data_IF_481427104450
#
_entry.id   IF_481427104450
#
_cell.length_a   1.000
_cell.length_b   1.000
_cell.length_c   1.000
_cell.angle_alpha   90.00
_cell.angle_beta   90.00
_cell.angle_gamma   90.00
#
_symmetry.space_group_name_H-M   'P 1'
#
loop_
_entity.id
_entity.type
_entity.pdbx_description
1 polymer ?
#
# COMPACT_ATOMS: atom_id res chain seq x y z
N UNK A 1 -7.47 3.12 -22.58
CA UNK A 1 -8.04 4.45 -22.38
C UNK A 1 -7.24 5.22 -21.00
N UNK A 2 -7.37 6.81 -20.97
CA UNK A 2 -6.43 7.56 -19.87
C UNK A 2 -7.62 8.01 -18.96
N UNK A 3 -7.77 7.52 -17.81
CA UNK A 3 -8.73 8.38 -17.04
C UNK A 3 -7.97 9.36 -16.19
N UNK A 4 -8.83 10.17 -15.72
CA UNK A 4 -8.23 11.27 -14.15
C UNK A 4 -7.80 10.35 -13.43
N UNK A 5 -6.76 10.94 -12.41
CA UNK A 5 -7.05 10.15 -11.33
C UNK A 5 -7.74 11.50 -10.29
N UNK A 6 -8.23 11.44 -8.88
CA UNK A 6 -8.99 12.29 -8.03
C UNK A 6 -7.64 13.04 -7.54
N UNK A 7 -8.13 14.07 -6.81
CA UNK A 7 -7.26 14.80 -6.24
C UNK A 7 -7.37 14.90 -4.50
N UNK A 8 -5.96 14.72 -4.69
CA UNK A 8 -5.72 14.55 -2.83
C UNK A 8 -4.71 15.66 -2.02
N UNK A 9 -4.58 15.57 -0.92
CA UNK A 9 -3.86 15.80 0.09
C UNK A 9 -2.55 15.50 0.34
N UNK A 10 -1.33 15.86 0.10
CA UNK A 10 0.00 15.60 0.30
C UNK A 10 1.03 15.99 1.55
N UNK A 11 1.65 15.22 2.68
CA UNK A 11 2.03 16.00 3.81
C UNK A 11 1.26 17.64 3.67
N UNK A 12 -0.02 17.78 4.18
CA UNK A 12 -0.57 19.14 5.43
C UNK A 12 -0.37 19.83 3.77
N UNK A 13 -0.23 19.79 2.56
CA UNK A 13 -0.61 20.62 1.86
C UNK A 13 -1.91 20.26 0.83
N UNK A 14 -2.74 21.30 0.88
CA UNK A 14 -4.07 20.70 -0.14
C UNK A 14 -3.39 20.96 -1.58
N UNK A 15 -3.33 19.76 -2.28
CA UNK A 15 -2.80 19.72 -3.61
C UNK A 15 -4.76 19.87 -4.85
N UNK A 16 -4.84 20.95 -5.29
CA UNK A 16 -5.62 21.67 -5.47
C UNK A 16 -5.87 21.86 -7.09
N UNK A 17 -4.99 21.34 -7.87
CA UNK A 17 -4.41 21.13 -9.14
C UNK A 17 -3.51 19.72 -9.57
N UNK A 18 -4.19 18.63 -9.04
CA UNK A 18 -3.59 17.21 -9.32
C UNK A 18 -4.14 16.64 -10.77
N UNK A 19 -3.29 16.52 -11.33
CA UNK A 19 -4.09 15.72 -12.70
C UNK A 19 -3.38 14.55 -12.82
N UNK A 20 -2.89 13.58 -11.84
CA UNK A 20 -2.27 12.20 -12.17
C UNK A 20 -3.56 11.55 -13.35
N UNK A 21 -3.29 10.83 -13.72
CA UNK A 21 -4.25 9.99 -14.77
C UNK A 21 -3.93 8.35 -14.85
N UNK A 22 -5.05 7.54 -14.79
CA UNK A 22 -4.78 6.24 -14.91
C UNK A 22 -4.57 5.99 -16.50
N UNK A 23 -3.99 4.51 -17.02
CA UNK A 23 -3.97 4.13 -18.53
C UNK A 23 -4.90 2.80 -17.96
N UNK A 24 -5.54 2.10 -18.49
CA UNK A 24 -6.28 0.90 -18.75
C UNK A 24 -6.22 0.57 -19.81
N UNK A 25 -5.66 -0.89 -20.12
CA UNK A 25 -6.32 -1.50 -21.88
C UNK A 25 -6.29 -3.01 -21.64
N UNK A 26 -7.47 -2.98 -21.99
CA UNK A 26 -8.36 -3.96 -22.11
C UNK A 26 -8.10 -5.26 -23.62
N UNK A 27 -7.80 -6.10 -22.88
CA UNK A 27 -7.19 -7.20 -24.01
C UNK A 27 -8.27 -8.33 -23.86
N UNK A 28 -9.83 -8.26 -24.69
CA UNK A 28 -10.82 -9.50 -25.21
C UNK A 28 -10.18 -10.24 -25.60
N UNK A 29 -9.89 -11.83 -25.32
CA UNK A 29 -9.98 -13.04 -26.17
C UNK A 29 -11.28 -13.77 -26.52
N UNK A 30 -12.48 -12.82 -26.78
CA UNK A 30 -13.62 -12.87 -28.08
C UNK A 30 -14.34 -14.20 -27.25
N UNK A 31 -13.73 -14.92 -26.08
CA UNK A 31 -14.62 -15.88 -25.58
C UNK A 31 -14.93 -16.07 -23.96
N UNK A 32 -16.08 -16.26 -23.27
CA UNK A 32 -15.91 -16.38 -22.20
C UNK A 32 -14.78 -17.50 -21.12
N UNK A 33 -14.81 -16.53 -20.19
CA UNK A 33 -13.58 -16.90 -18.97
C UNK A 33 -13.29 -15.78 -18.50
N UNK A 34 -12.12 -15.86 -17.50
CA UNK A 34 -11.84 -14.96 -16.22
C UNK A 34 -11.35 -14.15 -16.57
N UNK A 35 -11.09 -12.92 -16.21
CA UNK A 35 -10.74 -11.51 -16.21
C UNK A 35 -9.45 -11.18 -15.48
N UNK A 36 -8.65 -11.21 -15.75
CA UNK A 36 -6.83 -11.14 -15.13
C UNK A 36 -6.74 -9.51 -15.34
N UNK A 37 -6.62 -8.76 -13.95
CA UNK A 37 -6.07 -7.94 -14.00
C UNK A 37 -4.74 -8.00 -13.36
N UNK A 38 -3.83 -6.87 -14.00
CA UNK A 38 -2.47 -6.98 -14.02
C UNK A 38 -2.34 -5.17 -13.89
N UNK A 39 -1.41 -5.32 -12.47
CA UNK A 39 -1.68 -3.87 -11.86
C UNK A 39 -0.18 -3.87 -11.42
N UNK A 40 -0.28 -2.39 -11.38
CA UNK A 40 1.08 -1.48 -10.67
C UNK A 40 1.20 0.04 -11.27
N UNK A 41 1.97 0.68 -10.40
CA UNK A 41 2.03 2.20 -10.44
C UNK A 41 3.12 3.09 -11.61
N UNK A 42 3.23 4.56 -11.84
CA UNK A 42 3.84 4.49 -12.85
C UNK A 42 4.58 5.53 -11.75
N UNK A 43 4.45 6.28 -11.03
CA UNK A 43 4.41 7.27 -9.92
C UNK A 43 6.10 6.66 -9.29
N UNK A 44 6.41 7.49 -8.23
CA UNK A 44 7.97 7.34 -7.21
C UNK A 44 7.66 7.82 -6.07
N UNK A 45 8.31 8.09 -4.65
CA UNK A 45 8.83 8.94 -4.23
C UNK A 45 9.53 9.92 -4.98
N UNK A 46 9.60 10.88 -3.49
CA UNK A 46 10.37 12.34 -4.06
C UNK A 46 11.78 11.67 -4.59
N UNK A 47 12.44 12.69 -5.39
CA UNK A 47 14.12 12.06 -5.06
C UNK A 47 14.57 12.56 -3.83
N UNK A 48 15.12 11.47 -3.27
CA UNK A 48 16.33 11.84 -2.25
C UNK A 48 17.53 12.12 -2.36
N UNK A 49 18.05 13.16 -1.43
CA UNK A 49 19.64 13.06 -1.75
C UNK A 49 20.19 11.96 -1.66
N UNK A 50 21.84 12.27 -1.17
CA UNK A 50 22.83 10.76 -1.51
C UNK A 50 22.96 9.86 -2.26
N UNK A 51 22.35 9.83 -3.66
CA UNK A 51 22.78 9.13 -5.01
C UNK A 51 24.40 9.30 -5.02
N UNK A 52 25.03 8.00 -5.37
CA UNK A 52 25.99 8.30 -6.15
C UNK A 52 26.03 7.58 -7.61
N UNK A 53 24.99 6.91 -8.04
CA UNK A 53 24.45 6.94 -9.49
C UNK A 53 23.35 7.71 -10.26
N UNK A 54 23.26 7.59 -11.29
CA UNK A 54 22.39 8.34 -11.93
C UNK A 54 21.24 7.62 -11.66
N UNK A 55 19.91 8.62 -10.58
CA UNK A 55 18.78 8.28 -10.25
C UNK A 55 18.04 8.43 -11.65
N UNK A 56 18.14 8.22 -12.52
CA UNK A 56 17.15 8.93 -14.76
C UNK A 56 17.86 7.80 -14.84
N UNK A 57 18.85 6.74 -14.36
CA UNK A 57 18.47 5.43 -15.40
C UNK A 57 19.92 5.31 -15.55
N UNK A 58 21.01 4.09 -14.60
CA UNK A 58 22.39 3.67 -15.10
C UNK A 58 22.32 2.06 -15.02
N UNK A 59 23.10 1.51 -15.97
CA UNK A 59 23.05 -0.15 -16.05
C UNK A 59 24.50 -0.11 -15.72
N UNK A 60 24.63 -1.12 -14.76
CA UNK A 60 25.81 -1.71 -14.26
C UNK A 60 25.57 -3.53 -13.86
N UNK A 61 25.95 -4.31 -15.32
CA UNK A 61 25.54 -5.48 -14.95
C UNK A 61 24.37 -5.97 -15.55
N UNK A 62 23.77 -6.54 -13.94
CA UNK A 62 22.39 -6.58 -14.12
C UNK A 62 21.38 -5.83 -13.56
N UNK A 63 22.63 -4.99 -12.50
CA UNK A 63 21.65 -3.41 -12.00
C UNK A 63 21.30 -2.57 -12.77
N UNK A 64 20.25 -2.18 -13.07
CA UNK A 64 19.56 -0.82 -13.70
C UNK A 64 19.52 0.19 -12.49
N UNK A 65 20.26 1.11 -11.68
CA UNK A 65 19.79 2.33 -10.99
C UNK A 65 18.66 3.46 -11.73
N UNK A 66 17.83 3.60 -10.75
CA UNK A 66 17.35 4.92 -10.52
C UNK A 66 15.49 4.94 -10.03
N UNK A 67 15.20 6.62 -9.34
CA UNK A 67 14.31 6.21 -8.76
C UNK A 67 13.29 5.25 -9.20
N UNK A 68 12.54 4.53 -8.46
CA UNK A 68 11.13 4.25 -9.22
C UNK A 68 11.75 2.79 -9.90
N UNK A 69 12.85 2.40 -9.95
CA UNK A 69 13.43 1.37 -11.04
C UNK A 69 12.90 0.05 -10.37
N UNK A 70 13.01 -0.54 -9.16
CA UNK A 70 12.41 -1.22 -8.47
C UNK A 70 11.05 -1.33 -7.59
N UNK A 71 11.10 -0.09 -7.42
CA UNK A 71 9.46 0.41 -6.93
C UNK A 71 8.69 1.24 -7.39
N UNK A 72 7.95 1.25 -8.87
CA UNK A 72 7.36 -0.26 -8.85
C UNK A 72 7.65 -0.48 -10.56
N UNK A 73 8.42 0.63 -11.37
CA UNK A 73 8.14 0.98 -12.72
C UNK A 73 8.78 -0.35 -14.04
N UNK A 74 9.95 -1.16 -12.99
CA UNK A 74 10.14 -3.02 -13.64
C UNK A 74 8.91 -3.58 -13.58
N UNK A 75 8.20 -3.75 -12.21
CA UNK A 75 6.98 -4.27 -12.49
C UNK A 75 6.19 -4.22 -13.67
N UNK A 76 5.51 -2.69 -14.04
CA UNK A 76 5.19 -2.20 -14.41
C UNK A 76 5.66 -2.18 -15.96
N UNK A 77 6.79 -2.36 -16.34
CA UNK A 77 7.29 -2.66 -17.71
C UNK A 77 7.22 -4.20 -17.86
N UNK A 78 7.30 -5.47 -17.20
CA UNK A 78 7.19 -6.43 -17.28
C UNK A 78 5.36 -6.83 -18.00
N UNK A 79 4.80 -6.23 -16.80
CA UNK A 79 3.55 -6.58 -17.47
C UNK A 79 2.72 -5.73 -18.77
N UNK A 80 3.41 -4.89 -19.10
CA UNK A 80 3.50 -4.32 -20.57
C UNK A 80 3.70 -5.12 -21.68
N UNK A 81 5.41 -5.37 -21.58
CA UNK A 81 5.60 -6.66 -22.30
C UNK A 81 4.63 -7.95 -22.81
N UNK A 82 4.43 -8.47 -21.35
CA UNK A 82 3.93 -9.31 -21.11
C UNK A 82 2.55 -9.11 -21.46
N UNK A 83 1.65 -8.34 -21.61
CA UNK A 83 0.14 -8.19 -22.02
C UNK A 83 0.33 -7.88 -23.94
N UNK A 84 1.65 -7.50 -24.10
CA UNK A 84 1.95 -6.65 -25.52
C UNK A 84 2.11 -8.36 -26.28
N UNK A 85 2.88 -8.95 -25.50
CA UNK A 85 3.54 -10.59 -26.28
C UNK A 85 2.42 -11.42 -26.16
N UNK A 86 1.22 -11.32 -25.38
CA UNK A 86 0.58 -12.45 -25.84
C UNK A 86 -0.71 -11.62 -26.25
N UNK A 87 -1.02 -10.89 -26.46
CA UNK A 87 -1.67 -9.89 -27.25
C UNK A 87 -1.63 -10.24 -28.79
N UNK A 88 0.13 -10.25 -29.17
CA UNK A 88 0.37 -10.80 -30.08
C UNK A 88 0.31 -12.03 -30.86
N UNK A 89 0.45 -13.00 -30.08
CA UNK A 89 0.65 -14.53 -30.08
C UNK A 89 -0.64 -15.33 -29.94
N UNK A 90 -1.83 -14.45 -29.26
CA UNK A 90 -2.75 -15.38 -29.26
C UNK A 90 -3.83 -14.31 -29.96
N UNK A 91 -4.50 -14.39 -30.82
CA UNK A 91 -5.58 -13.45 -31.28
C UNK A 91 -6.65 -13.94 -30.94
N UNK A 92 -7.14 -14.93 -29.95
CA UNK A 92 -8.69 -15.63 -29.87
C UNK A 92 -8.21 -16.21 -27.88
N UNK A 93 -9.03 -16.17 -27.24
CA UNK A 93 -8.51 -16.94 -26.15
C UNK A 93 -10.00 -16.72 -24.45
N UNK A 94 -9.79 -17.71 -23.88
CA UNK A 94 -10.70 -17.21 -22.39
C UNK A 94 -10.76 -15.83 -22.36
N UNK A 95 -11.79 -15.38 -21.66
CA UNK A 95 -11.69 -14.35 -21.05
C UNK A 95 -11.01 -13.36 -21.21
N UNK A 96 -10.61 -12.02 -20.42
CA UNK A 96 -9.59 -10.48 -20.73
C UNK A 96 -8.53 -10.87 -19.68
N UNK A 97 -7.42 -10.16 -19.97
CA UNK A 97 -6.58 -9.13 -19.25
C UNK A 97 -6.69 -7.81 -19.71
N UNK A 98 -6.92 -7.13 -18.43
CA UNK A 98 -7.09 -6.08 -17.81
C UNK A 98 -5.56 -5.29 -17.64
N UNK A 99 -4.71 -4.36 -17.91
CA UNK A 99 -3.29 -3.65 -17.53
C UNK A 99 -3.84 -2.56 -16.98
N UNK A 100 -3.75 -2.37 -15.97
CA UNK A 100 -3.93 -1.10 -15.49
C UNK A 100 -2.78 -0.55 -14.42
N UNK A 101 -2.46 0.94 -14.99
CA UNK A 101 -1.56 1.60 -14.77
C UNK A 101 -1.62 2.37 -14.19
N UNK A 102 -1.39 2.63 -12.44
CA UNK A 102 -1.76 3.80 -11.89
C UNK A 102 -0.68 4.88 -11.87
N UNK A 103 -1.59 5.81 -10.93
CA UNK A 103 -0.72 7.42 -10.38
C UNK A 103 -1.37 7.14 -9.24
N UNK A 104 -0.03 7.84 -8.27
CA UNK A 104 -0.52 8.58 -7.08
C UNK A 104 -1.01 6.58 -6.06
N UNK A 105 0.32 5.88 -6.35
CA UNK A 105 0.34 5.10 -5.45
C UNK A 105 0.96 5.20 -4.06
N UNK A 106 2.12 6.07 -4.47
CA UNK A 106 3.34 6.11 -3.39
C UNK A 106 2.69 7.65 -2.52
N UNK A 107 1.44 8.28 -2.97
CA UNK A 107 0.61 8.90 -1.97
C UNK A 107 0.42 8.57 -0.92
N UNK A 108 -0.66 9.35 0.15
CA UNK A 108 -1.17 8.91 1.39
C UNK A 108 -2.66 7.56 1.47
N UNK A 109 -2.84 8.32 -0.29
CA UNK A 109 -4.30 7.53 -0.62
C UNK A 109 -4.77 5.94 -1.34
N UNK A 110 -3.09 6.34 -2.05
CA UNK A 110 -3.62 5.02 -3.53
C UNK A 110 -4.66 5.11 -4.17
N UNK A 111 -4.97 6.46 -4.67
CA UNK A 111 -6.04 7.35 -5.40
C UNK A 111 -6.24 6.51 -6.75
N UNK A 112 -4.94 6.22 -7.48
CA UNK A 112 -5.21 5.96 -8.88
C UNK A 112 -6.24 4.31 -8.63
N UNK A 113 -5.73 3.48 -8.35
CA UNK A 113 -6.42 2.25 -8.09
C UNK A 113 -7.80 2.21 -7.26
N UNK A 114 -7.78 3.26 -6.12
CA UNK A 114 -9.11 3.21 -5.72
C UNK A 114 -10.08 3.92 -6.54
N UNK A 115 -9.56 4.89 -7.53
CA UNK A 115 -10.72 5.67 -8.51
C UNK A 115 -11.44 4.36 -9.62
N UNK A 116 -9.86 3.78 -9.87
CA UNK A 116 -10.59 2.63 -11.04
C UNK A 116 -11.46 1.15 -10.02
N UNK A 117 -11.64 1.20 -8.79
CA UNK A 117 -12.41 0.45 -8.28
C UNK A 117 -13.93 0.98 -8.06
N UNK A 118 -13.93 2.33 -7.71
CA UNK A 118 -15.05 3.09 -7.27
C UNK A 118 -16.08 3.44 -8.36
N UNK A 119 -15.16 4.02 -10.02
CA UNK A 119 -16.04 3.83 -11.02
C UNK A 119 -16.10 2.59 -11.73
N UNK A 120 -15.61 1.29 -11.04
CA UNK A 120 -15.96 0.11 -11.46
C UNK A 120 -15.31 -0.93 -12.90
N UNK A 121 -14.34 0.23 -13.21
CA UNK A 121 -13.63 -0.51 -14.38
C UNK A 121 -12.85 -1.70 -14.16
N UNK A 122 -12.77 -2.31 -12.68
CA UNK A 122 -12.46 -3.52 -12.22
C UNK A 122 -13.36 -4.31 -11.94
N UNK A 123 -14.61 -4.20 -11.87
CA UNK A 123 -15.82 -4.64 -11.06
C UNK A 123 -15.85 -6.35 -12.10
N UNK A 124 -15.41 -6.62 -12.98
CA UNK A 124 -15.63 -8.05 -13.59
C UNK A 124 -14.45 -8.12 -13.49
N UNK A 125 -13.34 -8.33 -12.96
CA UNK A 125 -12.07 -8.57 -12.23
C UNK A 125 -11.96 -9.89 -11.45
N UNK A 126 -11.52 -11.28 -11.73
CA UNK A 126 -11.89 -12.66 -11.32
C UNK A 126 -10.57 -13.10 -10.25
N UNK A 127 -9.25 -12.52 -10.90
CA UNK A 127 -7.69 -11.99 -10.38
C UNK A 127 -6.68 -11.70 -10.30
N UNK A 128 -5.82 -10.67 -9.27
CA UNK A 128 -5.02 -9.52 -9.49
C UNK A 128 -3.85 -9.82 -9.10
N UNK A 129 -2.89 -9.80 -10.24
CA UNK A 129 -1.07 -9.66 -10.20
C UNK A 129 -0.85 -8.06 -10.26
N UNK A 130 -0.01 -8.06 -8.91
CA UNK A 130 0.35 -6.82 -8.43
C UNK A 130 2.03 -7.31 -8.77
N UNK A 131 2.52 -6.04 -9.71
CA UNK A 131 3.89 -6.45 -9.61
C UNK A 131 4.86 -5.10 -8.51
N UNK A 132 4.34 -5.24 -7.87
CA UNK A 132 5.51 -4.84 -6.19
C UNK A 132 6.53 -5.37 -6.28
N UNK A 133 8.16 -5.23 -6.01
CA UNK A 133 8.76 -6.06 -5.35
C UNK A 133 8.70 -6.54 -3.90
N UNK A 134 8.43 -7.82 -3.99
CA UNK A 134 7.47 -8.83 -2.87
C UNK A 134 9.08 -8.60 -2.49
N UNK A 135 9.79 -9.53 -2.86
CA UNK A 135 11.23 -10.36 -2.76
C UNK A 135 11.91 -8.74 -1.70
N UNK A 136 12.10 -7.68 -2.29
CA UNK A 136 12.94 -6.12 -1.84
C UNK A 136 12.04 -5.58 -0.14
N UNK A 137 11.01 -6.43 -0.66
CA UNK A 137 10.20 -5.66 0.86
C UNK A 137 9.88 -6.47 1.90
N UNK A 138 10.13 -7.73 1.87
CA UNK A 138 10.69 -8.39 3.28
C UNK A 138 11.90 -8.88 3.06
N UNK A 139 12.88 -8.80 2.16
CA UNK A 139 14.00 -9.01 2.49
C UNK A 139 13.92 -10.61 2.71
N UNK A 140 13.25 -11.49 1.73
CA UNK A 140 13.38 -12.58 1.54
C UNK A 140 13.86 -12.93 -0.38
N UNK A 141 14.51 -14.01 -0.15
CA UNK A 141 15.22 -14.45 -1.69
C UNK A 141 14.32 -14.34 -2.85
N UNK A 142 14.34 -14.11 -4.08
CA UNK A 142 13.43 -13.78 -5.07
C UNK A 142 13.82 -15.06 -5.91
N UNK A 143 12.33 -16.12 -5.93
CA UNK A 143 10.83 -15.08 -6.05
C UNK A 143 10.32 -15.22 -4.72
N UNK A 144 9.99 -14.19 -4.32
CA UNK A 144 8.76 -14.15 -2.92
C UNK A 144 7.33 -13.47 -3.73
N UNK A 145 6.29 -14.23 -3.22
CA UNK A 145 4.98 -14.10 -3.32
C UNK A 145 4.12 -13.84 -2.06
N UNK A 146 3.56 -12.66 -2.11
CA UNK A 146 3.04 -11.76 -1.11
C UNK A 146 1.45 -12.19 -1.02
N UNK A 147 1.03 -13.28 -0.63
CA UNK A 147 -0.26 -13.59 -0.07
C UNK A 147 -1.37 -13.04 0.28
N UNK A 148 -1.30 -11.95 0.71
CA UNK A 148 -1.99 -10.67 1.50
C UNK A 148 -1.27 -9.69 2.40
N UNK A 149 -1.54 -9.02 2.73
CA UNK A 149 -1.49 -7.46 3.19
C UNK A 149 -1.67 -6.97 4.85
N UNK A 150 -1.28 -6.25 5.08
CA UNK A 150 -2.07 -5.34 6.78
C UNK A 150 -2.67 -4.21 5.68
N UNK A 151 -3.79 -4.01 7.16
CA UNK A 151 -4.38 -2.54 6.66
C UNK A 151 -3.43 -1.54 7.13
N UNK A 152 -3.79 -0.16 7.55
CA UNK A 152 -3.44 0.72 7.71
C UNK A 152 -4.18 2.27 7.69
N UNK A 153 -4.59 2.93 8.95
CA UNK A 153 -4.51 3.91 8.81
C UNK A 153 -4.33 5.15 9.77
N UNK A 154 -3.70 6.62 9.08
CA UNK A 154 -3.52 7.28 9.21
C UNK A 154 -4.76 8.52 10.41
N UNK A 155 -4.26 8.56 11.63
CA UNK A 155 -5.57 9.64 12.29
C UNK A 155 -4.91 10.31 13.33
N UNK A 156 -5.74 11.45 13.88
CA UNK A 156 -5.15 12.02 14.90
C UNK A 156 -6.29 12.10 16.37
N UNK A 157 -5.45 11.72 17.11
CA UNK A 157 -5.87 12.79 18.47
C UNK A 157 -5.73 13.77 19.09
N UNK A 158 -6.90 14.67 19.28
CA UNK A 158 -7.04 15.79 19.26
C UNK A 158 -7.44 16.06 20.78
N UNK A 159 -6.77 17.08 21.49
CA UNK A 159 -7.37 17.35 22.85
C UNK A 159 -7.25 18.69 23.69
N UNK A 160 -8.31 18.93 24.02
CA UNK A 160 -8.50 20.04 24.43
C UNK A 160 -8.55 20.64 26.16
N UNK A 161 -7.72 21.53 26.11
CA UNK A 161 -7.02 21.92 27.78
C UNK A 161 -7.70 23.14 28.01
N UNK A 162 -7.25 23.76 29.00
CA UNK A 162 -7.46 25.53 29.29
C UNK A 162 -6.26 25.97 29.55
N UNK A 163 -6.26 27.37 29.15
CA UNK A 163 -4.66 27.85 28.97
C UNK A 163 -4.76 28.78 30.60
N UNK A 164 -3.48 28.75 31.14
CA UNK A 164 -2.99 29.89 32.04
C UNK A 164 -1.92 30.20 31.92
N UNK A 165 -1.73 31.03 32.86
CA UNK A 165 -0.02 31.43 32.54
C UNK A 165 0.43 30.76 33.26
N UNK A 166 2.02 30.53 32.71
CA UNK A 166 2.97 28.94 33.17
C UNK A 166 3.02 29.21 34.81
N UNK A 167 3.34 30.93 35.71
CA UNK A 167 3.41 30.72 36.38
C UNK A 167 2.62 30.43 37.71
N UNK A 168 1.16 29.74 37.01
CA UNK A 168 0.18 29.25 37.76
C UNK A 168 -0.08 28.25 37.10
N UNK A 169 0.26 27.28 36.80
CA UNK A 169 -0.33 25.74 35.60
C UNK A 169 -1.31 25.48 36.64
N UNK A 170 -1.71 25.43 37.79
CA UNK A 170 -2.94 24.67 38.07
C UNK A 170 -4.35 25.40 37.78
N UNK A 171 -4.28 26.81 37.91
CA UNK A 171 -5.34 27.37 37.01
C UNK A 171 -5.61 26.98 35.81
N UNK A 172 -4.43 26.13 34.89
CA UNK A 172 -4.85 25.23 33.69
C UNK A 172 -5.30 23.81 33.60
N UNK A 173 -5.23 23.33 32.42
CA UNK A 173 -5.30 22.26 31.96
C UNK A 173 -4.54 21.73 30.75
N UNK A 174 -3.23 21.43 31.06
CA UNK A 174 -2.42 21.19 29.67
C UNK A 174 -2.95 20.07 28.91
N UNK A 175 -3.29 20.35 27.98
CA UNK A 175 -3.50 19.07 26.28
C UNK A 175 -2.39 18.80 25.92
N UNK A 176 -1.05 19.21 26.20
CA UNK A 176 0.18 18.50 25.83
C UNK A 176 0.67 17.42 26.76
N UNK A 177 0.11 17.71 28.10
CA UNK A 177 0.16 16.57 28.93
C UNK A 177 -0.71 15.18 29.14
N UNK A 178 -1.89 15.38 28.67
CA UNK A 178 -2.73 14.60 28.35
C UNK A 178 -2.21 14.08 27.31
N UNK A 179 -2.12 14.34 25.94
CA UNK A 179 -1.55 13.61 24.70
C UNK A 179 0.01 12.87 25.12
N UNK A 180 0.65 13.41 25.96
CA UNK A 180 1.82 12.62 26.45
C UNK A 180 1.38 11.13 27.29
N UNK A 181 -0.01 11.38 27.92
CA UNK A 181 -0.55 10.32 29.39
C UNK A 181 -1.10 9.58 27.89
N UNK A 182 -1.78 9.60 27.39
CA UNK A 182 -2.06 8.63 26.30
C UNK A 182 -1.42 8.54 25.36
N UNK A 183 0.23 9.08 24.95
CA UNK A 183 0.78 8.67 23.81
C UNK A 183 1.83 6.79 24.71
N UNK A 184 1.72 7.05 25.91
CA UNK A 184 2.80 6.67 27.10
C UNK A 184 1.48 5.12 26.85
N UNK A 185 0.19 5.53 26.88
CA UNK A 185 -0.54 3.99 27.30
C UNK A 185 -1.38 3.44 26.02
N UNK A 186 -0.72 4.06 24.90
CA UNK A 186 -0.91 3.31 23.84
C UNK A 186 0.33 1.94 23.80
N UNK A 187 1.33 2.29 24.30
CA UNK A 187 2.24 1.34 24.43
C UNK A 187 1.84 0.05 24.95
N UNK A 188 0.65 -0.30 25.90
CA UNK A 188 -0.16 -0.61 26.17
C UNK A 188 -1.33 -1.58 26.08
N UNK A 189 -1.19 -1.26 24.25
CA UNK A 189 -2.67 -1.92 23.45
C UNK A 189 -2.68 -3.42 23.71
N UNK A 190 -3.38 -3.83 23.49
CA UNK A 190 -3.57 -5.73 23.23
C UNK A 190 -3.82 -6.12 21.64
N UNK A 191 -2.73 -5.92 20.81
CA UNK A 191 -2.98 -6.26 19.45
C UNK A 191 -4.01 -7.47 19.03
N UNK A 192 -4.29 -7.55 18.21
CA UNK A 192 -4.90 -9.01 17.52
C UNK A 192 -3.91 -9.05 17.00
N UNK A 193 -3.93 -10.91 17.18
CA UNK A 193 -2.68 -11.19 16.30
C UNK A 193 -3.41 -12.77 15.17
N UNK A 194 -3.05 -12.14 13.83
CA UNK A 194 -3.65 -12.49 12.81
C UNK A 194 -2.16 -13.91 12.62
N UNK A 195 -2.66 -15.42 12.07
CA UNK A 195 -1.52 -16.01 11.93
C UNK A 195 -0.61 -15.88 10.78
N UNK A 196 -0.92 -15.33 9.66
CA UNK A 196 0.01 -15.08 8.40
C UNK A 196 0.14 -13.07 8.91
N UNK A 197 -0.42 -12.58 9.14
CA UNK A 197 -0.05 -10.78 9.03
C UNK A 197 0.57 -10.74 10.55
N UNK A 198 0.44 -11.49 11.39
CA UNK A 198 0.73 -11.10 13.04
C UNK A 198 0.35 -9.99 14.02
N UNK A 199 0.61 -9.42 14.30
CA UNK A 199 0.31 -8.70 14.87
C UNK A 199 -0.05 -7.33 14.33
N UNK A 200 -1.72 -6.46 14.50
CA UNK A 200 -1.52 -4.80 14.72
C UNK A 200 -0.25 -4.37 15.33
N UNK A 201 0.20 -2.87 14.55
CA UNK A 201 1.08 -2.35 15.22
C UNK A 201 0.21 -0.65 15.47
N UNK A 202 0.31 -0.03 16.48
CA UNK A 202 0.65 1.47 16.67
C UNK A 202 1.46 2.46 16.50
N UNK A 203 2.06 3.08 15.70
CA UNK A 203 2.88 4.12 15.57
C UNK A 203 2.64 5.83 15.81
N UNK A 204 3.04 5.84 17.17
CA UNK A 204 3.02 7.61 17.36
C UNK A 204 3.84 7.91 16.47
N UNK A 205 3.45 8.88 15.45
CA UNK A 205 4.25 9.30 14.25
C UNK A 205 4.49 11.58 14.28
N UNK A 206 3.61 11.31 15.64
CA UNK A 206 4.16 12.87 16.08
C UNK A 206 3.46 13.20 17.12
N UNK A 207 3.42 14.35 17.87
CA UNK A 207 3.30 15.28 18.69
C UNK A 207 3.18 16.89 18.39
N UNK A 208 2.36 17.48 18.65
CA UNK A 208 2.19 19.09 18.55
C UNK A 208 1.55 19.75 19.49
N UNK A 209 1.88 20.56 20.37
CA UNK A 209 1.24 21.73 21.22
C UNK A 209 2.19 23.04 21.01
N UNK A 210 1.18 24.01 21.24
CA UNK A 210 1.93 24.92 21.66
C UNK A 210 1.33 26.17 22.45
N UNK A 211 1.96 26.21 23.82
CA UNK A 211 1.30 27.52 24.95
C UNK A 211 1.78 28.88 24.77
N UNK A 212 2.69 29.07 23.29
CA UNK A 212 2.73 30.35 22.81
C UNK A 212 4.55 30.88 24.37
N UNK A 213 4.93 31.98 24.31
CA UNK A 213 5.74 32.14 25.24
C UNK A 213 5.90 31.99 26.75
N UNK A 214 4.81 31.51 27.30
CA UNK A 214 4.62 31.50 28.97
C UNK A 214 3.36 30.93 29.18
N UNK A 215 2.32 30.00 28.36
CA UNK A 215 1.11 29.85 28.95
C UNK A 215 1.22 28.55 28.84
N UNK A 216 0.22 27.75 29.86
CA UNK A 216 -0.42 26.14 29.65
C UNK A 216 -1.12 26.09 27.93
N UNK A 217 -0.30 25.06 27.45
CA UNK A 217 -1.16 24.29 26.17
C UNK A 217 -2.49 24.45 26.17
N UNK A 218 -3.13 24.88 25.93
CA UNK A 218 -4.84 24.49 25.38
C UNK A 218 -5.14 23.79 24.41
N UNK A 219 -4.50 23.39 23.27
CA UNK A 219 -4.42 22.39 22.53
C UNK A 219 -3.21 21.27 22.27
N UNK A 220 -3.81 20.11 21.92
CA UNK A 220 -2.43 19.71 21.24
C UNK A 220 -3.04 18.62 20.87
N UNK A 221 -2.15 17.97 19.67
CA UNK A 221 -2.11 16.61 18.23
C UNK A 221 -1.31 15.77 18.75
N UNK A 222 -1.81 14.49 18.82
CA UNK A 222 -1.43 13.68 19.13
C UNK A 222 -1.71 12.70 17.93
N UNK A 223 -0.55 12.23 16.26
CA UNK A 223 -0.66 11.97 15.33
C UNK A 223 -0.28 10.23 15.51
N UNK A 224 -0.85 9.28 14.56
CA UNK A 224 -0.68 7.47 15.18
C UNK A 224 -0.81 7.49 13.63
N UNK A 225 -0.07 6.23 12.97
CA UNK A 225 -0.44 5.51 11.97
C UNK A 225 -0.75 4.02 12.59
N UNK A 226 -1.72 3.50 12.50
CA UNK A 226 -2.06 2.33 13.25
C UNK A 226 -2.28 1.37 12.05
N UNK A 227 -1.44 0.00 12.22
CA UNK A 227 -1.72 -1.05 11.52
C UNK A 227 -2.26 -2.25 11.83
N UNK A 228 -3.59 -2.63 10.73
CA UNK A 228 -4.39 -3.33 11.33
C UNK A 228 -4.37 -4.98 10.47
N UNK A 229 -4.96 -6.14 11.42
CA UNK A 229 -4.66 -7.20 10.68
C UNK A 229 -6.31 -8.26 10.57
N UNK A 230 -6.04 -9.13 9.92
CA UNK A 230 -8.01 -9.63 9.60
C UNK A 230 -8.65 -9.76 10.77
N UNK A 231 -9.77 -9.37 10.63
CA UNK A 231 -10.57 -9.58 11.69
C UNK A 231 -10.65 -8.49 12.64
N UNK A 232 -10.09 -7.15 12.55
CA UNK A 232 -9.74 -5.66 12.73
C UNK A 232 -10.72 -4.73 12.08
N UNK A 233 -11.09 -3.56 12.22
CA UNK A 233 -11.26 -2.41 11.75
C UNK A 233 -11.15 -1.48 12.13
N UNK A 234 -11.58 0.37 11.43
CA UNK A 234 -11.80 1.36 12.36
C UNK A 234 -12.22 1.45 13.63
N UNK A 235 -13.18 0.67 13.81
CA UNK A 235 -14.00 0.58 15.20
C UNK A 235 -12.95 -0.09 16.41
N UNK A 236 -12.11 -1.17 15.65
CA UNK A 236 -11.24 -2.02 17.16
C UNK A 236 -10.14 -0.62 17.18
N UNK A 237 -9.62 0.35 16.48
CA UNK A 237 -8.65 1.47 16.78
C UNK A 237 -9.40 1.97 17.29
N UNK A 238 -10.62 2.63 17.20
CA UNK A 238 -11.67 3.46 18.17
C UNK A 238 -11.29 3.24 19.62
N UNK A 239 -11.88 1.61 19.76
CA UNK A 239 -11.86 1.10 20.99
C UNK A 239 -11.05 0.71 21.80
N UNK A 240 -9.50 0.48 21.08
CA UNK A 240 -8.13 0.52 21.66
C UNK A 240 -7.71 2.21 22.02
N UNK A 241 -7.82 3.13 21.60
CA UNK A 241 -7.84 4.48 21.79
C UNK A 241 -8.62 4.76 23.09
N UNK A 242 -9.76 4.31 23.37
CA UNK A 242 -10.51 4.94 24.08
C UNK A 242 -10.13 4.02 25.38
N UNK A 243 -9.52 2.78 25.48
CA UNK A 243 -9.00 1.86 26.59
C UNK A 243 -7.76 2.45 26.87
N UNK A 244 -6.85 3.24 26.24
CA UNK A 244 -5.61 3.71 26.31
C UNK A 244 -5.99 5.44 27.14
N UNK A 245 -6.98 5.63 26.49
CA UNK A 245 -7.14 7.22 27.32
C UNK A 245 -8.29 6.72 28.28
N UNK A 246 -8.62 6.38 28.93
CA UNK A 246 -8.95 5.45 30.39
C UNK A 246 -8.33 5.31 31.59
N UNK A 247 -7.03 4.15 30.39
CA UNK A 247 -5.81 4.42 31.07
C UNK A 247 -5.33 5.10 31.46
N UNK A 248 -4.94 6.33 30.35
CA UNK A 248 -4.32 7.57 30.63
C UNK A 248 -4.50 8.25 32.33
N UNK A 249 -6.14 8.12 32.45
CA UNK A 249 -6.70 8.94 33.40
C UNK A 249 -6.69 10.12 33.15
N UNK A 250 -7.14 10.86 31.57
CA UNK A 250 -7.38 12.24 31.60
C UNK A 250 -7.96 12.98 31.93
N UNK A 251 -8.31 13.84 32.11
CA UNK A 251 -10.03 14.80 32.48
C UNK A 251 -10.24 16.17 31.20
N UNK A 252 -9.27 15.64 30.44
CA UNK A 252 -9.57 16.67 29.61
C UNK A 252 -10.43 15.96 28.52
N UNK A 253 -10.76 17.01 27.40
CA UNK A 253 -11.68 16.59 26.04
C UNK A 253 -11.07 16.24 25.52
N UNK A 254 -11.46 15.06 24.88
CA UNK A 254 -10.54 14.63 23.41
C UNK A 254 -11.66 14.57 22.44
N UNK A 255 -10.79 14.05 21.10
CA UNK A 255 -11.59 13.80 19.92
C UNK A 255 -10.65 12.78 19.07
N UNK A 256 -11.26 11.72 18.20
CA UNK A 256 -10.25 10.91 17.01
C UNK A 256 -10.80 11.19 16.27
N UNK A 257 -9.61 11.70 15.57
CA UNK A 257 -10.19 11.90 13.66
C UNK A 257 -8.92 11.06 12.71
N UNK A 258 -10.30 10.41 12.42
CA UNK A 258 -9.27 9.98 10.97
C UNK A 258 -8.68 10.79 10.04
N UNK A 259 -7.82 10.35 9.27
CA UNK A 259 -7.15 11.12 7.74
C UNK A 259 -8.55 11.59 7.24
N UNK A 260 -8.65 12.23 6.94
CA UNK A 260 -9.54 13.51 5.75
C UNK A 260 -9.20 12.52 4.29
N UNK A 261 -10.05 12.19 3.58
CA UNK A 261 -9.61 11.04 2.33
C UNK A 261 -10.81 11.96 1.21
N UNK A 262 -10.04 11.72 0.10
CA UNK A 262 -11.33 12.45 -1.23
C UNK A 262 -12.60 11.50 -1.33
N UNK A 263 -12.51 10.21 -0.61
CA UNK A 263 -13.57 8.90 -1.01
C UNK A 263 -13.65 8.61 0.62
N UNK A 264 -14.90 7.74 0.60
CA UNK A 264 -14.57 6.93 2.47
C UNK A 264 -14.00 6.14 1.80
N UNK A 265 -14.05 5.13 0.98
CA UNK A 265 -13.39 4.33 0.09
C UNK A 265 -11.64 4.68 0.23
N UNK A 266 -11.62 5.67 0.75
CA UNK A 266 -9.66 6.01 0.64
C UNK A 266 -9.29 6.37 1.94
N UNK A 267 -10.16 6.46 2.73
CA UNK A 267 -9.98 6.88 4.45
C UNK A 267 -8.71 5.81 4.68
N UNK A 268 -8.78 5.14 4.07
CA UNK A 268 -7.34 3.69 4.98
C UNK A 268 -7.70 2.74 4.12
N UNK A 269 -6.66 1.61 4.26
CA UNK A 269 -6.55 0.11 3.66
C UNK A 269 -7.08 -0.69 4.54
N UNK A 270 -7.90 -1.73 4.22
CA UNK A 270 -8.60 -2.66 4.99
C UNK A 270 -7.19 -4.06 4.84
N UNK A 271 -7.19 -4.83 5.79
CA UNK A 271 -6.33 -6.14 5.57
C UNK A 271 -6.82 -7.62 4.69
N UNK A 272 -6.11 -8.01 3.82
CA UNK A 272 -6.64 -9.37 3.32
C UNK A 272 -5.53 -10.03 3.32
N UNK A 273 -6.26 -11.49 3.30
CA UNK A 273 -5.29 -12.54 2.64
C UNK A 273 -5.71 -13.76 1.82
N UNK A 274 -4.57 -13.93 0.66
CA UNK A 274 -5.25 -15.34 0.34
C UNK A 274 -5.35 -16.42 0.51
N UNK A 275 -5.98 -17.78 0.54
CA UNK A 275 -5.52 -18.96 0.85
C UNK A 275 -4.49 -19.38 -0.48
N UNK A 276 -3.56 -20.23 0.21
CA UNK A 276 -2.46 -20.75 -1.16
C UNK A 276 -2.98 -21.48 -1.62
N UNK A 277 -3.98 -22.31 -1.38
CA UNK A 277 -4.72 -23.10 -1.95
C UNK A 277 -5.60 -22.62 -3.13
N UNK A 278 -5.82 -21.76 -3.47
CA UNK A 278 -6.30 -20.61 -4.03
C UNK A 278 -5.93 -20.98 -5.88
N UNK A 279 -7.17 -21.67 -6.59
CA UNK A 279 -6.56 -22.55 -7.29
C UNK A 279 -5.50 -21.44 -8.77
N UNK A 280 -6.19 -20.00 -8.79
CA UNK A 280 -5.45 -19.69 -9.61
C UNK A 280 -3.64 -19.16 -9.27
N UNK A 281 -3.75 -18.91 -7.51
CA UNK A 281 -2.46 -18.81 -7.04
C UNK A 281 -1.89 -19.96 -7.27
N UNK A 282 -2.06 -20.99 -6.71
CA UNK A 282 -1.45 -22.82 -7.01
C UNK A 282 -0.91 -22.15 -8.57
N UNK A 283 -1.87 -21.87 -9.54
CA UNK A 283 -1.51 -21.87 -11.27
C UNK A 283 -0.10 -21.04 -11.71
N UNK A 284 -0.23 -19.84 -10.80
CA UNK A 284 0.32 -18.89 -10.47
C UNK A 284 2.01 -18.98 -10.46
N UNK A 285 2.00 -19.73 -8.89
CA UNK A 285 3.42 -20.36 -7.97
C UNK A 285 3.68 -21.52 -8.90
N UNK A 286 2.88 -22.66 -9.04
CA UNK A 286 3.18 -23.45 -10.26
C UNK A 286 4.29 -22.94 -11.66
N UNK A 287 3.97 -21.39 -12.27
CA UNK A 287 4.36 -20.76 -13.34
C UNK A 287 5.43 -20.24 -13.25
N UNK A 288 5.26 -19.46 -11.86
CA UNK A 288 6.99 -18.95 -11.10
C UNK A 288 7.88 -20.06 -10.96
N UNK A 289 7.74 -21.16 -9.97
CA UNK A 289 8.51 -22.22 -10.36
C UNK A 289 9.35 -22.86 -11.36
N UNK A 290 8.37 -23.06 -12.58
CA UNK A 290 8.54 -23.52 -13.96
C UNK A 290 10.07 -22.79 -14.20
N UNK A 291 9.32 -21.10 -14.44
CA UNK A 291 10.43 -20.57 -15.11
C UNK A 291 11.82 -19.65 -13.94
N UNK A 292 11.85 -20.02 -12.85
CA UNK A 292 12.90 -19.37 -11.92
C UNK A 292 13.68 -20.93 -11.57
N UNK A 293 12.84 -21.77 -11.99
CA UNK A 293 13.59 -23.15 -11.51
C UNK A 293 13.90 -23.25 -9.55
N UNK A 294 13.01 -22.40 -9.06
CA UNK A 294 13.25 -21.98 -7.78
C UNK A 294 11.65 -22.50 -7.13
N UNK A 295 11.59 -23.09 -5.51
CA UNK A 295 10.24 -22.58 -4.96
C UNK A 295 10.02 -21.58 -4.48
N UNK A 296 9.06 -20.94 -4.80
CA UNK A 296 8.61 -19.18 -4.54
C UNK A 296 8.87 -19.62 -2.98
N UNK A 297 8.56 -18.63 -2.31
CA UNK A 297 8.73 -18.07 -1.03
C UNK A 297 7.39 -17.76 -1.09
N UNK A 298 6.57 -18.00 0.26
CA UNK A 298 5.36 -17.41 0.65
C UNK A 298 5.67 -16.46 2.07
N UNK A 299 4.98 -15.28 1.08
CA UNK A 299 5.11 -14.20 2.68
C UNK A 299 3.93 -13.01 2.59
N UNK A 300 3.76 -12.27 3.87
CA UNK A 300 2.67 -11.09 4.00
C UNK A 300 3.16 -10.35 4.11
N UNK A 301 2.27 -8.84 3.49
CA UNK A 301 3.37 -7.98 3.04
C UNK A 301 2.90 -7.03 4.62
N UNK A 302 4.01 -6.74 5.60
CA UNK A 302 3.68 -6.11 6.96
C UNK A 302 3.43 -5.03 6.87
N UNK A 303 3.32 -3.87 5.82
CA UNK A 303 2.73 -2.72 5.29
C UNK A 303 1.40 -2.57 4.80
N UNK A 304 1.04 -1.30 4.06
CA UNK A 304 -0.12 -1.33 2.68
C UNK A 304 0.29 -0.97 1.78
N UNK A 305 -0.58 -0.89 0.42
CA UNK A 305 -0.17 -0.71 -0.43
C UNK A 305 -1.90 -0.37 -1.48
N UNK A 306 -1.80 0.23 -3.01
CA UNK A 306 -3.31 0.34 -3.75
C UNK A 306 -3.53 -1.27 -3.44
N UNK A 307 -3.20 -2.41 -3.90
CA UNK A 307 -3.40 -3.84 -3.51
C UNK A 307 -4.45 -4.14 -2.51
N UNK A 308 -3.99 -3.31 -1.78
CA UNK A 308 -5.24 -3.56 -0.69
C UNK A 308 -6.74 -3.55 -0.91
N UNK A 309 -7.03 -2.55 -1.44
CA UNK A 309 -8.37 -2.47 -2.40
C UNK A 309 -8.67 -3.20 -3.45
N UNK A 310 -7.61 -3.95 -4.04
CA UNK A 310 -8.07 -4.83 -4.98
C UNK A 310 -8.39 -6.38 -4.24
N UNK A 311 -7.53 -6.43 -3.31
CA UNK A 311 -7.78 -7.87 -2.18
C UNK A 311 -8.85 -7.67 -1.22
N UNK A 312 -9.03 -6.45 -1.21
CA UNK A 312 -10.61 -6.08 -0.01
C UNK A 312 -11.64 -5.55 -1.11
N UNK A 313 -11.60 -5.18 -2.37
CA UNK A 313 -13.04 -4.33 -2.55
C UNK A 313 -13.99 -5.24 -3.75
N UNK A 314 -13.04 -5.88 -4.76
CA UNK A 314 -13.31 -7.06 -5.98
C UNK A 314 -13.82 -8.27 -5.63
N UNK A 315 -13.42 -8.85 -4.37
CA UNK A 315 -13.92 -10.13 -4.32
C UNK A 315 -13.44 -10.90 -4.98
N UNK A 316 -12.10 -11.02 -5.33
CA UNK A 316 -11.22 -11.50 -6.63
C UNK A 316 -9.54 -11.91 -5.07
N UNK A 317 -9.26 -12.44 -5.52
CA UNK A 317 -7.50 -12.82 -5.00
C UNK A 317 -6.50 -11.55 -5.74
N UNK A 318 -6.11 -11.36 -5.04
CA UNK A 318 -4.70 -10.00 -5.18
C UNK A 318 -3.83 -10.47 -4.50
N UNK A 319 -2.87 -10.59 -5.82
CA UNK A 319 -1.24 -11.66 -5.37
C UNK A 319 -0.16 -10.55 -5.74
N UNK A 320 0.84 -9.97 -4.95
CA UNK A 320 2.03 -8.97 -4.94
C UNK A 320 3.27 -10.35 -5.28
N UNK A 321 3.48 -9.82 -6.46
CA UNK A 321 4.99 -10.90 -7.13
C UNK A 321 5.67 -9.42 -7.85
N UNK A 322 6.95 -9.11 -7.78
CA UNK A 322 7.57 -8.64 -8.71
C UNK A 322 9.19 -9.40 -8.50
N UNK A 323 9.75 -7.85 -9.07
CA UNK A 323 11.24 -7.84 -9.44
C UNK A 323 11.82 -8.09 -7.90
N UNK A 324 12.88 -8.09 -8.22
CA UNK A 324 13.60 -7.97 -7.06
C UNK A 324 15.03 -7.02 -7.33
N UNK A 325 15.58 -6.75 -5.99
CA UNK A 325 16.50 -5.38 -5.83
C UNK A 325 16.58 -4.89 -4.56
N UNK A 326 17.06 -4.06 -4.35
CA UNK A 326 17.43 -3.24 -2.87
C UNK A 326 17.67 -1.89 -3.26
N UNK A 327 17.77 -0.97 -1.92
CA UNK A 327 17.00 0.51 -1.51
C UNK A 327 15.77 1.06 -2.42
N UNK A 328 14.67 0.59 -2.22
CA UNK A 328 14.01 1.49 -2.72
C UNK A 328 13.20 2.54 -1.84
N UNK A 329 12.77 3.45 -2.34
CA UNK A 329 12.39 4.83 -1.25
C UNK A 329 14.09 5.64 -0.30
N UNK A 330 14.88 4.67 -0.83
CA UNK A 330 16.15 5.66 -0.88
C UNK A 330 17.19 5.98 -1.82
N UNK A 331 18.41 6.51 -2.09
CA UNK A 331 19.57 6.50 -2.48
C UNK A 331 19.99 5.42 -3.34
N UNK A 332 20.21 5.09 -4.59
CA UNK A 332 20.80 4.53 -5.43
C UNK A 332 20.17 3.15 -5.16
N UNK A 333 18.94 3.05 -5.23
CA UNK A 333 17.55 1.91 -5.66
C UNK A 333 18.23 1.99 -6.73
N UNK A 334 17.97 -0.03 -6.79
CA UNK A 334 18.10 -0.45 -8.28
C UNK A 334 17.13 -1.59 -8.14
N UNK A 335 16.83 -2.20 -9.58
CA UNK A 335 16.66 -3.46 -9.58
C UNK A 335 17.55 -4.53 -10.65
N UNK A 336 17.34 -5.98 -10.29
CA UNK A 336 18.26 -6.89 -10.83
C UNK A 336 16.98 -7.10 -12.29
N UNK A 337 17.98 -7.12 -13.44
CA UNK A 337 17.35 -6.80 -15.18
C UNK A 337 16.19 -8.78 -14.98
N UNK A 338 17.15 -9.40 -14.64
CA UNK A 338 17.39 -10.88 -14.79
C UNK A 338 15.69 -11.33 -14.16
N UNK A 339 15.95 -10.51 -12.76
CA UNK A 339 14.46 -10.96 -12.39
C UNK A 339 13.01 -10.46 -12.89
N UNK A 340 13.22 -9.42 -13.22
CA UNK A 340 11.95 -8.48 -13.97
C UNK A 340 12.08 -9.32 -15.64
N UNK A 341 13.38 -9.64 -16.10
CA UNK A 341 12.55 -10.62 -16.89
C UNK A 341 12.15 -12.10 -16.57
N UNK A 342 12.33 -12.82 -15.46
CA UNK A 342 11.63 -14.08 -14.84
C UNK A 342 10.08 -13.88 -14.09
N UNK A 343 10.10 -12.41 -13.75
CA UNK A 343 8.55 -11.87 -13.42
C UNK A 343 7.86 -11.96 -14.76
N UNK A 344 8.32 -11.48 -15.58
CA UNK A 344 7.01 -10.97 -17.24
C UNK A 344 7.34 -12.36 -17.37
N UNK A 345 8.07 -13.37 -17.73
CA UNK A 345 8.01 -14.60 -18.20
C UNK A 345 7.09 -16.26 -17.12
N UNK A 346 6.86 -15.30 -16.31
CA UNK A 346 6.12 -16.59 -15.04
C UNK A 346 4.59 -15.86 -15.29
N UNK A 347 4.36 -14.43 -15.47
CA UNK A 347 3.39 -13.88 -15.52
C UNK A 347 2.47 -14.53 -17.12
N UNK A 348 3.44 -14.64 -17.88
CA UNK A 348 3.44 -15.08 -19.21
C UNK A 348 2.58 -16.45 -19.92
N UNK A 349 3.56 -17.53 -18.69
CA UNK A 349 2.75 -18.47 -18.43
C UNK A 349 1.85 -18.84 -17.85
N UNK A 350 1.79 -18.06 -16.85
CA UNK A 350 0.74 -18.06 -16.08
C UNK A 350 -1.09 -17.38 -16.93
N UNK A 351 -0.68 -16.51 -17.56
CA UNK A 351 -1.61 -16.30 -18.55
C UNK A 351 -2.33 -17.02 -19.49
N UNK A 352 -1.31 -18.17 -20.47
CA UNK A 352 -1.16 -19.34 -21.24
C UNK A 352 -1.98 -20.45 -20.86
N UNK A 353 -2.08 -21.00 -19.55
CA UNK A 353 -2.36 -21.88 -18.30
C UNK A 353 -3.53 -21.24 -17.96
N UNK A 354 -4.13 -20.21 -18.03
CA UNK A 354 -5.53 -19.77 -17.60
C UNK A 354 -6.07 -19.33 -18.54
N UNK A 355 -5.77 -18.39 -19.51
CA UNK A 355 -6.49 -18.16 -20.66
C UNK A 355 -6.97 -19.27 -22.27
N UNK A 356 -6.03 -19.99 -22.36
CA UNK A 356 -5.52 -20.60 -23.22
C UNK A 356 -6.03 -22.28 -22.93
N UNK A 357 -7.26 -23.34 -23.98
CA UNK A 357 -7.80 -24.08 -23.96
C UNK A 357 -6.50 -25.52 -23.56
#
# INVERSE_FOLDING_TARGET
QVLPAPLHECHDAKVTDFHGKNVIAVIDGGRPGPVICLNGHLDTVQLCGGWTRDPYGELDGDRLYGVGALDMKSGCAALMVTAARFAAAHKTFAGKIKLALVSDEEGPYGLGTNALVEDGYLSDVDFSIITEPSAGFDGKPFPDVCLGARGGYGLEIRFYGKSAHAANPEKGHSALLDAAKVAQALEQVDYVEDPHLGKGTCCVVGVSADGGACSVPDFAVLRLFWHIVVGESPDTIVREIEKAVQRAGITGRYEICFREAPSEGSRGFMPYTVPQDEPMTVSLLESIRKVTGKEPTISYFASIGDFNYLGTRLGAPAIIFGADGENYHSSDEYVLLDSVHQTAEAVYDFLEKTLLP
#
